data_IF_768780731675
#
_entry.id   IF_768780731675
#
_cell.length_a   1.000
_cell.length_b   1.000
_cell.length_c   1.000
_cell.angle_alpha   90.00
_cell.angle_beta   90.00
_cell.angle_gamma   90.00
#
_symmetry.space_group_name_H-M   'P 1'
#
loop_
_entity.id
_entity.type
_entity.pdbx_description
1 polymer ?
#
# COMPACT_ATOMS: atom_id res chain seq x y z
N UNK A 1 4.44 17.79 20.95
CA UNK A 1 3.63 17.00 20.28
C UNK A 1 2.51 17.71 18.80
N UNK A 2 2.53 16.49 18.11
CA UNK A 2 1.53 16.88 16.86
C UNK A 2 0.07 16.56 16.82
N UNK A 3 -0.71 17.54 16.20
CA UNK A 3 -2.27 17.11 16.10
C UNK A 3 -2.25 16.60 14.95
N UNK A 4 -2.33 15.40 14.89
CA UNK A 4 -2.80 14.44 13.91
C UNK A 4 -4.47 13.61 13.43
N UNK A 5 -4.43 13.90 12.39
CA UNK A 5 -5.72 13.26 11.84
C UNK A 5 -6.00 11.75 11.19
N UNK A 6 -6.46 10.77 11.56
CA UNK A 6 -6.28 9.23 10.76
C UNK A 6 -7.25 9.14 10.18
N UNK A 7 -7.51 9.05 8.99
CA UNK A 7 -8.48 8.78 8.15
C UNK A 7 -8.55 7.31 7.77
N UNK A 8 -9.92 7.07 8.55
CA UNK A 8 -10.02 5.32 8.54
C UNK A 8 -9.66 4.14 9.95
N UNK A 9 -10.74 4.01 10.07
CA UNK A 9 -10.39 2.91 11.13
C UNK A 9 -10.59 1.55 11.31
N UNK A 10 -10.32 1.56 9.94
CA UNK A 10 -9.98 -0.03 9.64
C UNK A 10 -8.54 -0.89 9.97
N UNK A 11 -8.54 -2.36 9.37
CA UNK A 11 -7.27 -2.99 9.72
C UNK A 11 -6.64 -2.17 9.74
N UNK A 12 -5.42 -1.75 8.73
CA UNK A 12 -4.39 -0.46 9.18
C UNK A 12 -4.51 0.40 9.49
N UNK A 13 -5.57 1.79 9.52
CA UNK A 13 -5.38 2.73 9.95
C UNK A 13 -5.93 3.03 11.27
N UNK A 14 -6.42 1.75 12.19
CA UNK A 14 -6.36 1.63 13.44
C UNK A 14 -5.20 1.52 14.30
N UNK A 15 -3.84 0.52 13.65
CA UNK A 15 -2.52 0.44 13.61
C UNK A 15 -2.03 1.96 13.60
N UNK A 16 -1.84 2.46 12.41
CA UNK A 16 -1.12 4.24 12.45
C UNK A 16 -2.16 4.74 13.45
N UNK A 17 -2.75 4.92 13.83
CA UNK A 17 -3.60 5.40 15.00
C UNK A 17 -2.70 5.77 16.41
N UNK A 18 -3.16 4.01 16.47
CA UNK A 18 -2.05 3.48 17.70
C UNK A 18 -0.73 3.97 18.06
N UNK A 19 -0.15 3.74 16.80
CA UNK A 19 1.32 3.83 16.84
C UNK A 19 1.72 5.50 17.13
N UNK A 20 0.99 6.49 16.06
CA UNK A 20 1.69 7.79 16.44
C UNK A 20 0.65 8.24 17.93
N UNK A 21 -0.37 7.70 18.17
CA UNK A 21 -0.70 8.13 19.52
C UNK A 21 0.39 7.48 20.64
N UNK A 22 1.46 7.28 20.26
CA UNK A 22 2.08 6.48 21.47
C UNK A 22 3.55 8.19 21.66
N UNK A 23 3.20 9.42 20.89
CA UNK A 23 4.02 10.27 20.47
C UNK A 23 3.29 11.56 20.25
N UNK A 24 1.91 11.47 19.67
CA UNK A 24 1.62 12.65 19.21
C UNK A 24 -0.49 12.42 19.71
N UNK A 25 -0.56 13.88 19.64
CA UNK A 25 -1.98 13.78 19.76
C UNK A 25 -3.27 13.48 18.60
N UNK A 26 -3.75 12.46 18.54
CA UNK A 26 -4.17 11.90 17.32
C UNK A 26 -5.77 11.54 17.44
N UNK A 27 -6.66 11.94 16.45
CA UNK A 27 -8.05 11.83 16.31
C UNK A 27 -8.04 10.75 15.39
N UNK A 28 -8.81 9.53 15.18
CA UNK A 28 -8.89 8.51 14.17
C UNK A 28 -10.75 9.04 13.72
N UNK A 29 -11.04 8.85 12.91
CA UNK A 29 -12.25 9.27 11.93
C UNK A 29 -12.38 7.75 11.26
N UNK A 30 -13.94 7.17 11.11
CA UNK A 30 -14.58 6.76 10.24
C UNK A 30 -15.87 7.00 10.11
N UNK A 31 -16.41 6.47 9.07
CA UNK A 31 -17.98 6.11 9.16
C UNK A 31 -18.74 5.31 10.01
N UNK A 32 -17.46 3.89 10.63
CA UNK A 32 -17.98 3.33 10.82
C UNK A 32 -17.99 3.18 12.84
N UNK A 33 -18.82 3.47 13.55
CA UNK A 33 -18.63 3.85 14.89
C UNK A 33 -18.68 2.07 15.62
N UNK A 34 -18.30 0.84 15.00
CA UNK A 34 -18.12 -0.30 15.52
C UNK A 34 -16.40 -0.53 15.26
N UNK A 35 -15.82 0.65 13.96
CA UNK A 35 -14.35 0.46 13.99
C UNK A 35 -13.90 1.23 15.38
N UNK A 36 -14.31 2.68 15.35
CA UNK A 36 -14.20 3.37 16.22
C UNK A 36 -14.20 3.04 18.11
N UNK A 37 -14.90 1.98 18.07
CA UNK A 37 -15.11 1.66 19.46
C UNK A 37 -13.85 0.92 19.76
N UNK A 38 -13.31 0.56 19.18
CA UNK A 38 -11.96 -1.01 19.04
C UNK A 38 -10.33 0.19 19.81
N UNK A 39 -10.62 1.52 19.48
CA UNK A 39 -9.74 2.69 19.77
C UNK A 39 -10.59 3.43 20.71
N UNK A 40 -9.96 2.86 22.45
CA UNK A 40 -10.44 3.30 23.70
C UNK A 40 -9.83 4.45 24.04
N UNK A 41 -8.33 4.68 23.44
CA UNK A 41 -7.25 5.79 24.22
C UNK A 41 -7.58 6.51 23.38
N UNK A 42 -7.86 6.75 22.10
CA UNK A 42 -7.93 7.81 21.36
C UNK A 42 -9.12 8.25 20.93
N UNK A 43 -9.20 9.70 20.86
CA UNK A 43 -10.00 10.94 20.40
C UNK A 43 -10.80 9.84 19.16
N UNK A 44 -12.15 10.09 18.70
CA UNK A 44 -12.75 9.65 17.51
C UNK A 44 -14.03 10.14 17.30
N UNK A 45 -13.86 9.98 15.78
CA UNK A 45 -14.95 11.10 15.53
C UNK A 45 -15.65 10.69 14.15
N UNK A 46 -16.65 10.14 14.24
CA UNK A 46 -17.60 9.39 13.44
C UNK A 46 -18.62 10.23 12.28
N UNK A 47 -17.73 10.01 11.21
CA UNK A 47 -18.27 10.85 10.20
C UNK A 47 -17.94 10.55 8.94
N UNK A 48 -18.84 11.12 7.63
CA UNK A 48 -18.45 10.34 6.67
C UNK A 48 -17.57 11.93 6.05
N UNK A 49 -16.21 11.45 5.38
CA UNK A 49 -15.42 12.33 5.08
C UNK A 49 -15.15 12.21 3.63
N UNK A 50 -15.68 11.66 3.02
CA UNK A 50 -16.44 11.78 1.27
C UNK A 50 -17.06 13.32 0.80
N UNK A 51 -17.89 13.68 2.30
CA UNK A 51 -17.90 15.10 2.02
C UNK A 51 -16.66 16.03 1.74
N UNK A 52 -16.44 16.90 1.68
CA UNK A 52 -15.63 17.61 1.94
C UNK A 52 -15.90 18.68 2.94
N UNK A 53 -17.20 19.06 3.20
CA UNK A 53 -17.81 20.12 4.34
C UNK A 53 -17.20 19.58 5.89
N UNK A 54 -17.35 18.08 5.60
CA UNK A 54 -17.38 17.28 7.13
C UNK A 54 -15.75 17.07 7.14
N UNK A 55 -15.28 16.96 6.00
CA UNK A 55 -13.76 16.76 5.96
C UNK A 55 -13.20 17.86 6.79
N UNK A 56 -13.12 19.08 5.82
CA UNK A 56 -12.54 20.09 6.10
C UNK A 56 -13.06 20.54 7.85
N UNK A 57 -14.07 20.56 8.09
CA UNK A 57 -14.37 21.17 9.93
C UNK A 57 -13.34 20.12 10.39
N UNK A 58 -13.07 19.13 10.34
CA UNK A 58 -12.06 18.58 11.17
C UNK A 58 -10.74 18.67 11.16
N UNK A 59 -10.05 18.96 9.90
CA UNK A 59 -9.07 18.93 9.67
C UNK A 59 -8.11 20.53 9.56
N UNK A 60 -9.68 21.35 10.61
CA UNK A 60 -8.49 23.00 10.86
C UNK A 60 -7.51 22.72 11.28
N UNK A 61 -7.40 22.30 12.96
CA UNK A 61 -6.81 22.52 13.39
C UNK A 61 -5.13 21.57 13.62
N UNK A 62 -5.14 20.96 12.40
CA UNK A 62 -3.95 19.68 12.59
C UNK A 62 -2.68 19.79 11.77
N UNK A 63 -1.88 19.40 12.31
CA UNK A 63 -0.76 19.89 11.68
C UNK A 63 -0.01 18.55 10.51
N UNK A 64 -1.03 17.63 10.60
CA UNK A 64 -0.79 16.11 9.35
C UNK A 64 -2.23 15.66 9.43
N UNK A 65 -2.14 15.16 8.35
CA UNK A 65 -3.90 13.92 7.53
C UNK A 65 -2.58 12.55 7.45
N UNK A 66 -3.28 11.84 8.24
CA UNK A 66 -2.83 10.49 7.94
C UNK A 66 -4.03 9.63 7.22
N UNK A 67 -4.20 9.68 5.82
CA UNK A 67 -5.00 8.54 4.86
C UNK A 67 -4.74 7.05 4.37
N UNK A 68 -6.21 6.21 5.59
CA UNK A 68 -6.02 5.12 5.00
C UNK A 68 -7.26 4.51 5.20
N UNK A 69 -7.54 5.24 3.82
CA UNK A 69 -9.54 5.22 2.87
C UNK A 69 -9.06 4.11 2.08
N UNK A 70 -10.30 3.20 1.73
CA UNK A 70 -10.53 2.87 0.55
C UNK A 70 -10.11 3.47 -0.87
N UNK A 71 -9.22 2.98 -1.99
CA UNK A 71 -8.96 3.32 -3.06
C UNK A 71 -9.96 4.36 -3.88
N UNK A 72 -10.96 3.80 -3.71
CA UNK A 72 -11.95 4.69 -5.24
C UNK A 72 -12.32 6.45 -4.12
N UNK A 73 -11.99 6.75 -3.22
CA UNK A 73 -11.67 7.75 -2.12
C UNK A 73 -10.54 8.42 -2.18
N UNK A 74 -9.90 7.76 -2.04
CA UNK A 74 -7.98 8.01 -1.74
C UNK A 74 -7.86 9.25 -2.34
N UNK A 75 -8.03 9.63 -3.74
CA UNK A 75 -7.78 10.46 -4.79
C UNK A 75 -8.38 11.99 -4.79
N UNK A 76 -9.93 11.56 -4.36
CA UNK A 76 -10.59 12.92 -3.69
C UNK A 76 -10.37 13.18 -2.58
N UNK A 77 -10.39 12.28 -1.45
CA UNK A 77 -9.93 12.86 -0.37
C UNK A 77 -8.00 13.90 -0.31
N UNK A 78 -7.55 13.30 -0.96
CA UNK A 78 -5.91 14.10 -1.00
C UNK A 78 -6.18 15.25 -1.35
N UNK A 79 -6.82 15.57 -2.79
CA UNK A 79 -7.38 16.70 -3.28
C UNK A 79 -8.15 17.35 -2.15
N UNK A 80 -8.71 17.21 -1.67
CA UNK A 80 -9.47 18.23 -0.27
C UNK A 80 -8.89 18.40 0.52
N UNK A 81 -7.78 17.43 0.67
CA UNK A 81 -6.60 17.86 1.91
C UNK A 81 -5.61 19.26 1.52
N UNK A 82 -5.45 18.58 0.87
CA UNK A 82 -4.29 19.58 -0.10
C UNK A 82 -4.82 21.47 -0.61
N UNK A 83 -6.12 21.22 -1.02
CA UNK A 83 -7.05 22.49 -0.98
C UNK A 83 -7.13 22.83 0.40
N UNK A 84 -7.45 22.25 1.84
CA UNK A 84 -7.09 22.83 2.94
C UNK A 84 -5.82 23.22 3.53
N UNK A 85 -4.49 23.39 2.48
CA UNK A 85 -3.67 23.56 2.94
C UNK A 85 -2.88 22.79 4.19
N UNK A 86 -3.20 21.39 3.93
CA UNK A 86 -2.67 20.43 5.12
C UNK A 86 -1.62 19.66 4.44
N UNK A 87 -0.97 18.95 5.20
CA UNK A 87 0.10 17.78 4.79
C UNK A 87 -0.49 16.99 4.55
N UNK A 88 -0.05 15.92 4.00
CA UNK A 88 -0.85 14.15 4.09
C UNK A 88 0.50 13.40 3.33
N UNK A 89 0.38 12.49 4.40
CA UNK A 89 0.69 11.20 4.26
C UNK A 89 -0.98 9.47 4.10
N UNK A 90 -0.50 8.97 2.56
CA UNK A 90 -1.36 8.87 2.24
C UNK A 90 -0.83 7.00 1.82
N UNK A 91 -1.68 5.71 2.06
CA UNK A 91 -1.59 4.58 1.54
C UNK A 91 -2.96 4.25 0.87
N UNK A 92 -3.88 4.83 0.22
CA UNK A 92 -4.74 4.60 -0.42
C UNK A 92 -4.55 3.98 -1.66
N UNK A 93 -4.72 2.75 -2.37
CA UNK A 93 -4.30 2.15 -3.95
C UNK A 93 -5.44 3.02 -5.02
N UNK A 94 -5.80 4.29 -5.00
CA UNK A 94 -6.57 4.83 -6.12
C UNK A 94 -5.74 4.72 -7.54
N UNK A 95 -6.69 4.58 -8.82
CA UNK A 95 -6.29 4.45 -10.06
C UNK A 95 -5.94 5.71 -10.77
N UNK A 96 -6.32 6.84 -10.07
CA UNK A 96 -5.33 8.18 -10.84
C UNK A 96 -4.28 8.42 -10.66
N UNK A 97 -3.91 9.49 -11.53
CA UNK A 97 -2.69 10.17 -11.47
C UNK A 97 -2.31 11.09 -10.46
N UNK A 98 -1.67 11.00 -9.20
CA UNK A 98 -1.88 11.82 -8.13
C UNK A 98 -0.69 12.88 -8.52
N UNK A 99 0.00 12.65 -9.89
CA UNK A 99 0.64 13.76 -10.09
C UNK A 99 0.01 14.72 -10.90
N UNK A 100 -1.16 15.09 -10.97
CA UNK A 100 -2.41 16.21 -11.41
C UNK A 100 -2.54 17.05 -10.27
N UNK A 101 -1.89 16.57 -9.31
CA UNK A 101 -2.19 17.39 -7.97
C UNK A 101 -1.09 18.53 -7.48
N UNK A 102 -0.09 17.84 -8.16
CA UNK A 102 1.52 18.26 -7.89
C UNK A 102 1.42 20.11 -7.94
N UNK A 103 0.83 20.73 -9.02
CA UNK A 103 0.85 22.31 -8.85
C UNK A 103 0.08 22.43 -7.89
N UNK A 104 -1.29 21.96 -7.62
CA UNK A 104 -2.12 22.42 -6.22
C UNK A 104 -1.47 22.33 -4.80
N UNK A 105 -0.35 21.09 -4.70
CA UNK A 105 0.24 21.13 -3.92
C UNK A 105 0.89 22.19 -3.63
N UNK A 106 2.13 22.20 -4.22
CA UNK A 106 2.76 22.93 -4.59
C UNK A 106 2.25 24.50 -4.30
N UNK A 107 1.45 25.25 -5.14
CA UNK A 107 0.47 26.43 -4.68
C UNK A 107 0.34 26.50 -2.86
N UNK A 108 0.10 25.45 -2.62
CA UNK A 108 -0.62 25.63 -1.48
C UNK A 108 0.18 25.17 -0.32
N UNK A 109 1.61 25.03 -0.62
CA UNK A 109 3.03 24.59 0.14
C UNK A 109 2.35 23.55 1.05
N UNK A 110 2.30 22.25 0.16
CA UNK A 110 1.86 21.13 1.21
C UNK A 110 2.73 19.51 0.47
N UNK A 111 2.77 19.46 1.97
CA UNK A 111 3.64 17.96 1.18
C UNK A 111 2.60 16.65 1.27
N UNK A 112 2.37 16.10 0.01
CA UNK A 112 1.55 15.32 -0.11
C UNK A 112 2.27 13.72 -0.78
N UNK A 113 2.30 12.89 0.74
CA UNK A 113 3.00 11.56 0.00
C UNK A 113 2.22 10.97 0.05
N UNK A 114 2.09 9.97 -1.50
CA UNK A 114 1.35 8.91 -1.68
C UNK A 114 1.66 7.88 -1.69
N UNK A 115 0.91 6.70 -2.12
CA UNK A 115 1.30 5.15 -1.92
C UNK A 115 2.44 4.78 -0.79
N UNK A 116 2.30 5.42 0.39
CA UNK A 116 3.59 4.66 1.40
C UNK A 116 2.77 3.82 2.50
N UNK A 117 2.79 2.91 1.81
CA UNK A 117 2.80 1.82 2.63
C UNK A 117 4.11 1.01 2.09
N UNK A 118 3.90 -0.89 2.68
CA UNK A 118 4.94 -1.99 2.46
C UNK A 118 4.75 -2.03 0.50
N UNK A 119 4.20 -2.23 -0.27
CA UNK A 119 3.97 -2.21 -1.69
C UNK A 119 2.61 -2.00 -1.72
N UNK A 120 2.84 -0.52 -2.99
CA UNK A 120 3.89 0.32 -3.11
C UNK A 120 4.02 1.31 -1.81
N UNK A 121 5.72 1.83 -2.03
CA UNK A 121 5.65 2.50 -0.74
C UNK A 121 7.55 1.93 -0.07
N UNK A 122 7.15 0.81 0.95
CA UNK A 122 8.80 0.52 1.57
C UNK A 122 9.71 0.44 0.37
N UNK A 123 9.44 -0.54 -0.67
CA UNK A 123 9.89 -0.99 -2.19
C UNK A 123 10.34 0.25 -3.05
N UNK A 124 9.54 1.29 -3.13
CA UNK A 124 10.41 2.74 -3.69
C UNK A 124 10.76 3.31 -2.63
N UNK A 125 10.65 3.89 -1.76
CA UNK A 125 11.99 4.22 -0.83
C UNK A 125 13.27 3.44 -0.85
N UNK A 126 13.53 2.10 -0.71
CA UNK A 126 14.73 1.32 -1.21
C UNK A 126 15.32 1.38 -2.31
N UNK A 127 14.08 1.51 -3.01
CA UNK A 127 14.88 1.90 -5.07
C UNK A 127 15.04 3.26 -4.60
N UNK A 128 14.57 4.42 -4.16
CA UNK A 128 15.05 6.02 -4.34
C UNK A 128 16.39 6.34 -3.38
N UNK A 129 16.50 5.20 -2.61
CA UNK A 129 18.27 5.11 -1.52
C UNK A 129 19.13 4.66 -2.45
N UNK A 130 19.24 3.43 -3.36
CA UNK A 130 20.02 3.34 -4.29
C UNK A 130 20.08 3.73 -5.23
N UNK A 131 19.21 4.57 -6.34
CA UNK A 131 18.80 5.44 -7.20
C UNK A 131 19.78 6.64 -6.75
N UNK A 132 20.20 7.11 -5.92
CA UNK A 132 20.83 7.89 -4.89
C UNK A 132 22.27 7.70 -4.76
N UNK A 133 22.98 6.24 -5.47
CA UNK A 133 23.98 5.77 -4.98
C UNK A 133 24.98 4.90 -6.11
N UNK A 134 23.61 4.45 -6.92
CA UNK A 134 24.63 3.42 -7.46
C UNK A 134 23.49 3.47 -9.59
N UNK A 135 24.17 3.60 -10.26
CA UNK A 135 23.51 3.05 -11.63
C UNK A 135 22.28 2.33 -11.79
N UNK A 136 21.47 2.06 -11.39
CA UNK A 136 20.09 0.51 -11.25
C UNK A 136 19.83 0.38 -12.70
N UNK A 137 19.85 -1.15 -12.98
CA UNK A 137 19.78 -1.52 -14.37
C UNK A 137 18.60 -2.64 -13.89
N UNK A 138 18.54 -3.15 -12.95
CA UNK A 138 17.18 -3.93 -12.96
C UNK A 138 16.78 -3.86 -11.01
N UNK A 139 15.23 -3.73 -10.96
CA UNK A 139 14.54 -4.05 -10.15
C UNK A 139 13.49 -4.93 -10.22
N UNK A 140 13.24 -5.86 -9.29
CA UNK A 140 12.47 -6.66 -9.09
C UNK A 140 11.84 -6.55 -7.87
N UNK A 141 10.15 -6.58 -7.49
CA UNK A 141 9.84 -6.64 -6.42
C UNK A 141 8.87 -7.16 -5.74
N UNK A 142 8.49 -8.56 -5.33
CA UNK A 142 8.07 -9.88 -4.68
C UNK A 142 7.21 -9.43 -3.58
N UNK A 143 5.73 -9.19 -3.53
CA UNK A 143 5.18 -9.45 -2.18
C UNK A 143 4.06 -9.67 -1.69
N UNK A 144 3.59 -10.17 -0.81
CA UNK A 144 2.54 -10.63 -0.76
C UNK A 144 1.91 -10.97 0.75
N UNK A 145 0.92 -10.62 1.29
CA UNK A 145 0.44 -10.80 2.41
C UNK A 145 -0.79 -11.60 2.16
N UNK A 146 -0.68 -12.75 3.29
CA UNK A 146 -0.98 -14.30 3.63
C UNK A 146 -1.39 -14.72 4.64
N UNK A 147 -2.61 -15.38 4.89
CA UNK A 147 -2.84 -16.01 6.07
C UNK A 147 -1.97 -17.37 6.55
N UNK A 148 -1.74 -17.67 8.01
CA UNK A 148 -0.56 -19.02 7.95
C UNK A 148 -1.80 -20.05 7.97
N UNK A 149 -2.85 -19.79 7.98
CA UNK A 149 -3.74 -20.97 7.79
C UNK A 149 -3.86 -21.16 6.70
N UNK A 150 -3.70 -21.99 5.84
CA UNK A 150 -4.20 -22.06 4.43
C UNK A 150 -5.66 -22.79 4.47
N UNK A 151 -6.89 -22.04 3.82
CA UNK A 151 -8.02 -22.94 3.73
C UNK A 151 -9.00 -22.68 1.77
N UNK A 152 -9.25 -24.16 1.90
CA UNK A 152 -9.39 -24.20 0.45
C UNK A 152 -10.93 -23.14 0.11
N UNK A 153 -11.62 -22.47 -0.77
CA UNK A 153 -10.62 -23.24 -1.98
C UNK A 153 -10.06 -21.95 -2.35
N UNK A 154 -9.62 -20.78 -1.78
CA UNK A 154 -8.76 -19.68 -2.28
C UNK A 154 -7.53 -19.82 -1.46
N UNK A 155 -7.47 -20.52 -0.55
CA UNK A 155 -6.21 -20.34 0.42
C UNK A 155 -5.15 -19.05 0.98
N UNK A 156 -6.42 -17.75 0.80
CA UNK A 156 -6.58 -16.58 0.82
C UNK A 156 -7.53 -16.06 1.75
N UNK A 157 -6.69 -14.95 2.89
CA UNK A 157 -7.88 -13.98 3.32
C UNK A 157 -7.45 -12.72 2.92
N UNK A 158 -8.19 -11.48 2.93
CA UNK A 158 -7.99 -10.50 2.83
C UNK A 158 -7.37 -9.81 3.97
N UNK A 159 -6.09 -8.91 4.00
CA UNK A 159 -5.19 -8.50 5.06
C UNK A 159 -5.45 -6.91 5.39
N UNK A 160 -5.98 -6.64 4.27
CA UNK A 160 -6.45 -4.82 3.93
C UNK A 160 -8.19 -4.73 3.46
N UNK A 161 -8.37 -3.69 2.18
CA UNK A 161 -9.56 -3.37 1.98
C UNK A 161 -10.19 -4.54 0.60
N UNK A 162 -11.02 -5.59 0.75
CA UNK A 162 -11.39 -6.66 -0.09
C UNK A 162 -11.28 -6.16 -1.50
N UNK A 163 -12.02 -5.03 -1.47
CA UNK A 163 -12.57 -4.34 -2.83
C UNK A 163 -10.81 -4.12 -3.56
N UNK A 164 -10.20 -3.10 -2.96
CA UNK A 164 -8.51 -2.97 -3.40
C UNK A 164 -7.72 -4.78 -3.76
N UNK A 165 -8.26 -5.13 -3.28
CA UNK A 165 -7.30 -6.72 -3.10
C UNK A 165 -8.41 -7.36 -5.10
N UNK A 166 -9.79 -6.80 -4.83
CA UNK A 166 -9.99 -7.40 -6.38
C UNK A 166 -9.58 -6.34 -7.33
N UNK A 167 -9.60 -5.29 -7.15
CA UNK A 167 -8.16 -4.28 -7.91
C UNK A 167 -7.14 -4.95 -8.52
N UNK A 168 -6.21 -5.36 -7.39
CA UNK A 168 -5.68 -5.83 -8.06
C UNK A 168 -5.68 -6.80 -9.15
N UNK A 169 -6.83 -7.71 -9.23
CA UNK A 169 -6.65 -9.01 -9.92
C UNK A 169 -7.39 -8.15 -11.29
N UNK A 170 -7.87 -7.30 -11.35
CA UNK A 170 -8.25 -6.72 -12.60
C UNK A 170 -7.92 -5.47 -13.47
N UNK A 171 -6.96 -4.86 -12.32
CA UNK A 171 -5.64 -3.53 -13.55
C UNK A 171 -4.90 -4.26 -14.33
N UNK A 172 -4.76 -3.58 -15.22
CA UNK A 172 -3.73 -4.05 -16.15
C UNK A 172 -2.40 -3.65 -15.47
N UNK A 173 -1.42 -5.22 -15.28
CA UNK A 173 -0.14 -5.33 -15.07
C UNK A 173 0.74 -3.80 -15.54
N UNK A 174 1.51 -3.07 -15.81
CA UNK A 174 2.47 -2.36 -16.04
C UNK A 174 4.04 -2.34 -15.38
N UNK A 175 4.71 -2.51 -16.64
CA UNK A 175 5.92 -2.72 -16.20
C UNK A 175 7.31 -2.02 -16.86
N UNK A 176 8.78 -2.17 -16.52
CA UNK A 176 9.49 -1.94 -17.54
C UNK A 176 10.67 -2.65 -18.08
N UNK A 177 10.75 -3.08 -19.35
CA UNK A 177 11.49 -4.20 -19.83
C UNK A 177 12.01 -3.53 -21.23
N UNK A 178 13.57 -3.46 -20.72
CA UNK A 178 14.47 -3.17 -22.27
C UNK A 178 14.22 -1.26 -22.61
N UNK A 179 13.95 -0.54 -21.36
CA UNK A 179 13.75 1.11 -21.50
C UNK A 179 12.27 0.38 -22.02
N UNK A 180 11.22 -0.22 -22.35
CA UNK A 180 9.63 0.04 -22.59
C UNK A 180 9.07 -0.34 -21.70
N UNK A 181 7.54 0.33 -21.87
CA UNK A 181 6.29 0.29 -20.93
C UNK A 181 6.28 -0.72 -21.90
N UNK A 182 5.41 -1.76 -20.71
CA UNK A 182 5.25 -3.13 -21.36
C UNK A 182 3.75 -3.46 -19.83
N UNK A 183 2.64 -3.31 -20.88
CA UNK A 183 1.40 -3.34 -20.10
C UNK A 183 0.31 -4.96 -20.82
N UNK A 184 -0.04 -5.50 -19.30
CA UNK A 184 -0.44 -7.24 -19.84
C UNK A 184 -1.21 -7.30 -18.33
N UNK A 185 -2.32 -8.31 -18.84
CA UNK A 185 -2.99 -8.31 -17.88
C UNK A 185 -2.78 -9.21 -16.71
N UNK A 186 -3.11 -8.74 -15.57
CA UNK A 186 -3.51 -9.05 -14.36
C UNK A 186 -3.77 -10.49 -13.98
N UNK A 187 -2.68 -11.14 -13.20
CA UNK A 187 -2.99 -12.63 -12.84
C UNK A 187 -1.78 -12.93 -14.32
N UNK A 188 -0.91 -12.67 -15.02
CA UNK A 188 -0.23 -12.90 -16.17
C UNK A 188 1.27 -13.45 -15.47
N UNK A 189 1.61 -14.42 -16.24
CA UNK A 189 3.43 -14.76 -16.40
C UNK A 189 3.64 -15.31 -14.75
N UNK A 190 2.72 -16.10 -14.27
CA UNK A 190 2.84 -16.81 -13.22
C UNK A 190 3.95 -17.72 -13.21
N UNK A 191 4.71 -17.67 -11.73
CA UNK A 191 6.49 -18.34 -11.74
C UNK A 191 6.37 -18.46 -10.12
N UNK A 192 6.59 -19.56 -9.75
CA UNK A 192 6.66 -20.54 -8.50
C UNK A 192 8.11 -20.00 -8.17
N UNK A 193 8.15 -19.66 -6.56
CA UNK A 193 8.82 -18.53 -5.89
C UNK A 193 9.18 -19.56 -4.42
N UNK A 194 10.60 -19.75 -4.24
CA UNK A 194 10.60 -20.65 -3.00
C UNK A 194 11.53 -19.49 -1.88
N UNK A 195 10.62 -19.63 -0.76
CA UNK A 195 11.33 -19.00 0.18
C UNK A 195 11.63 -19.45 1.19
N UNK A 196 12.71 -19.60 2.19
CA UNK A 196 13.30 -20.84 3.60
C UNK A 196 12.24 -20.83 4.42
N UNK A 197 11.52 -19.70 4.88
CA UNK A 197 10.49 -20.19 6.15
C UNK A 197 9.49 -20.43 5.78
N UNK A 198 9.04 -20.15 4.36
CA UNK A 198 7.65 -20.54 3.84
C UNK A 198 7.43 -21.75 3.34
N UNK A 199 7.83 -21.75 2.26
CA UNK A 199 7.89 -22.60 0.80
C UNK A 199 7.41 -21.79 0.16
N UNK A 200 7.42 -22.76 -1.00
CA UNK A 200 6.54 -22.18 -1.92
C UNK A 200 5.58 -21.31 -2.35
N UNK A 201 5.66 -20.26 -3.33
CA UNK A 201 4.48 -18.96 -3.20
C UNK A 201 4.76 -19.27 -4.61
N UNK A 202 3.68 -18.58 -5.26
CA UNK A 202 3.16 -18.31 -6.74
C UNK A 202 3.56 -16.96 -6.95
N UNK A 203 3.93 -16.10 -7.70
CA UNK A 203 4.06 -14.92 -8.14
C UNK A 203 3.36 -14.79 -9.57
N UNK A 204 2.69 -13.48 -9.68
CA UNK A 204 2.27 -13.19 -10.94
C UNK A 204 1.98 -11.58 -10.81
N UNK A 205 2.17 -10.79 -11.97
CA UNK A 205 1.95 -9.57 -12.73
C UNK A 205 1.04 -9.14 -12.05
N UNK A 206 1.33 -7.94 -11.08
CA UNK A 206 0.43 -6.60 -10.55
C UNK A 206 1.00 -5.62 -10.88
N UNK A 207 0.14 -4.29 -10.70
CA UNK A 207 0.59 -3.00 -11.07
C UNK A 207 1.05 -2.19 -9.42
N UNK A 208 2.23 -2.67 -9.27
CA UNK A 208 2.30 -1.96 -8.23
C UNK A 208 3.27 -1.47 -8.37
N UNK A 209 4.66 -0.95 -9.72
CA UNK A 209 5.37 -0.23 -10.25
C UNK A 209 5.00 1.19 -9.78
N UNK A 210 3.87 1.78 -9.85
CA UNK A 210 2.95 3.00 -9.74
C UNK A 210 3.76 4.17 -9.92
N UNK A 211 4.16 4.73 -9.51
CA UNK A 211 5.09 6.39 -9.30
C UNK A 211 6.31 5.97 -10.24
N UNK A 212 6.79 4.75 -9.72
CA UNK A 212 8.56 4.54 -10.48
C UNK A 212 8.63 4.56 -11.81
N UNK A 213 7.02 3.79 -12.32
CA UNK A 213 7.51 3.92 -13.79
C UNK A 213 7.41 5.45 -14.74
N UNK A 214 7.36 6.38 -13.95
CA UNK A 214 7.01 7.97 -14.25
C UNK A 214 8.98 8.33 -13.89
N UNK A 215 8.75 8.44 -12.53
CA UNK A 215 10.07 8.65 -11.86
C UNK A 215 11.29 8.47 -11.88
N UNK A 216 11.37 7.24 -12.63
CA UNK A 216 12.32 6.42 -12.26
C UNK A 216 12.29 5.43 -14.21
N UNK A 217 12.02 6.52 -15.40
CA UNK A 217 12.05 5.91 -16.30
C UNK A 217 12.89 5.82 -17.48
N UNK A 218 14.38 6.37 -16.64
CA UNK A 218 16.21 5.86 -17.20
C UNK A 218 16.33 4.47 -16.11
N UNK A 219 15.42 3.60 -15.49
CA UNK A 219 15.59 2.57 -15.43
C UNK A 219 15.22 1.65 -16.36
N UNK A 220 15.57 0.52 -16.75
CA UNK A 220 15.52 -0.44 -18.46
C UNK A 220 14.49 -1.28 -17.65
N UNK A 221 15.18 -1.93 -16.81
CA UNK A 221 14.38 -3.06 -16.34
C UNK A 221 13.75 -3.20 -14.87
N UNK A 222 12.34 -2.77 -14.68
CA UNK A 222 11.55 -2.92 -13.71
C UNK A 222 9.99 -3.56 -13.75
N UNK A 223 10.28 -4.41 -12.18
CA UNK A 223 8.98 -5.06 -11.99
C UNK A 223 8.75 -5.50 -10.86
N UNK A 224 7.26 -5.04 -10.70
CA UNK A 224 7.01 -5.74 -9.05
C UNK A 224 5.68 -6.91 -9.59
N UNK A 225 5.35 -7.55 -8.36
CA UNK A 225 4.72 -8.99 -8.63
C UNK A 225 4.22 -9.42 -7.45
N UNK A 226 2.84 -9.88 -7.22
CA UNK A 226 1.85 -10.18 -5.72
C UNK A 226 2.37 -11.57 -5.97
N UNK A 227 2.55 -11.86 -4.75
CA UNK A 227 2.57 -13.59 -4.12
C UNK A 227 1.79 -14.03 -3.58
N UNK A 228 1.77 -15.40 -4.65
CA UNK A 228 -0.36 -16.14 -3.55
C UNK A 228 0.21 -17.47 -3.04
N UNK A 229 -0.69 -18.45 -2.57
CA UNK A 229 0.21 -19.27 -2.52
C UNK A 229 -0.69 -20.72 -3.37
N UNK A 230 0.63 -21.47 -4.32
CA UNK A 230 0.12 -21.94 -4.90
C UNK A 230 -1.53 -22.67 -5.69
N UNK A 231 -1.42 -22.17 -6.74
CA UNK A 231 -2.96 -22.69 -6.99
C UNK A 231 -4.01 -21.23 -7.07
N UNK A 232 -3.68 -20.51 -5.88
CA UNK A 232 -5.19 -19.45 -5.74
C UNK A 232 -5.00 -18.67 -7.19
N UNK A 233 -4.25 -18.14 -8.14
CA UNK A 233 -3.74 -17.78 -9.20
C UNK A 233 -4.89 -18.27 -10.37
N UNK A 234 -5.08 -19.53 -10.38
CA UNK A 234 -5.74 -20.31 -10.75
C UNK A 234 -7.18 -19.78 -10.91
N UNK A 235 -7.56 -19.94 -9.62
CA UNK A 235 -9.41 -20.01 -9.29
C UNK A 235 -9.78 -18.14 -9.57
N UNK A 236 -8.65 -17.57 -9.41
CA UNK A 236 -9.00 -16.33 -9.74
C UNK A 236 -9.18 -15.71 -11.26
N UNK A 237 -7.99 -16.48 -12.38
CA UNK A 237 -8.31 -16.25 -13.62
C UNK A 237 -9.45 -17.01 -14.06
N UNK A 238 -10.28 -17.84 -13.06
CA UNK A 238 -11.66 -19.11 -13.79
C UNK A 238 -12.12 -17.56 -13.62
N UNK A 239 -12.56 -16.86 -12.49
CA UNK A 239 -13.58 -16.17 -12.30
C UNK A 239 -13.67 -14.60 -12.84
N UNK A 240 -12.28 -14.68 -12.91
CA UNK A 240 -12.14 -12.66 -14.11
C UNK A 240 -12.71 -13.35 -15.75
N UNK A 241 -11.96 -14.78 -16.04
CA UNK A 241 -12.58 -15.05 -17.37
C UNK A 241 -13.91 -15.35 -17.83
N UNK A 242 -14.43 -16.12 -16.94
CA UNK A 242 -16.04 -15.77 -16.66
C UNK A 242 -16.81 -14.38 -16.54
N UNK A 243 -16.03 -13.60 -16.49
CA UNK A 243 -17.31 -12.22 -16.24
C UNK A 243 -17.02 -11.71 -14.47
N UNK A 244 -16.80 -12.96 -13.74
CA UNK A 244 -17.87 -12.29 -12.54
C UNK A 244 -17.14 -10.84 -12.10
N UNK A 245 -15.81 -10.98 -12.29
CA UNK A 245 -14.87 -9.14 -12.28
C UNK A 245 -15.39 -8.09 -12.87
N UNK A 246 -16.33 -8.09 -13.98
CA UNK A 246 -17.20 -7.25 -14.43
C UNK A 246 -17.46 -6.03 -14.20
N UNK A 247 -17.65 -4.70 -14.68
CA UNK A 247 -17.82 -3.79 -14.04
C UNK A 247 -19.07 -3.24 -15.43
N UNK A 248 -19.48 -3.89 -16.14
CA UNK A 248 -20.57 -4.01 -17.68
C UNK A 248 -21.68 -4.55 -16.80
N UNK A 249 -22.76 -3.62 -16.48
CA UNK A 249 -24.24 -4.55 -16.20
C UNK A 249 -24.82 -5.79 -16.92
N UNK A 250 -25.12 -6.65 -16.39
CA UNK A 250 -26.18 -7.46 -16.81
C UNK A 250 -26.99 -7.55 -16.49
N UNK A 251 -27.98 -8.05 -17.10
CA UNK A 251 -30.17 -8.24 -17.30
C UNK A 251 -29.90 -9.41 -16.18
N UNK A 252 -30.29 -9.39 -15.22
CA UNK A 252 -31.19 -10.61 -14.50
C UNK A 252 -32.55 -10.43 -14.28
N UNK A 253 -33.65 -11.07 -14.61
CA UNK A 253 -34.90 -11.09 -14.54
C UNK A 253 -35.34 -9.32 -14.16
N UNK A 254 -35.08 -8.79 -15.19
CA UNK A 254 -35.34 -7.45 -15.53
C UNK A 254 -34.33 -6.12 -14.56
N UNK A 255 -33.61 -6.87 -14.01
CA UNK A 255 -32.43 -5.74 -12.65
C UNK A 255 -31.51 -5.82 -13.69
N UNK A 256 -30.58 -4.92 -13.33
CA UNK A 256 -29.31 -4.45 -13.65
C UNK A 256 -28.50 -4.61 -12.71
N UNK A 257 -27.36 -5.68 -13.02
CA UNK A 257 -25.99 -6.02 -11.60
C UNK A 257 -25.18 -6.00 -12.85
N UNK A 258 -24.40 -5.31 -11.84
CA UNK A 258 -22.70 -5.70 -11.73
C UNK A 258 -22.11 -6.69 -11.41
N UNK A 259 -21.78 -7.86 -12.27
CA UNK A 259 -20.84 -9.14 -12.01
C UNK A 259 -20.46 -8.74 -10.64
N UNK A 260 -19.34 -7.87 -10.80
CA UNK A 260 -18.68 -7.51 -9.61
C UNK A 260 -19.15 -7.41 -8.25
N UNK A 261 -20.01 -6.65 -8.45
CA UNK A 261 -20.94 -6.64 -6.90
C UNK A 261 -21.67 -7.45 -6.43
N UNK A 262 -21.86 -8.27 -7.46
CA UNK A 262 -22.10 -10.01 -6.82
C UNK A 262 -21.32 -11.00 -6.16
N UNK A 263 -20.22 -11.28 -6.86
CA UNK A 263 -18.99 -11.46 -6.36
C UNK A 263 -18.23 -11.21 -5.52
N UNK A 264 -17.76 -9.83 -5.03
CA UNK A 264 -17.70 -9.12 -3.74
C UNK A 264 -18.56 -9.38 -2.86
N UNK A 265 -19.73 -9.50 -2.82
CA UNK A 265 -20.69 -9.91 -1.56
C UNK A 265 -20.88 -11.33 -1.48
N UNK A 266 -20.60 -11.94 -2.16
CA UNK A 266 -20.22 -13.60 -1.73
C UNK A 266 -18.60 -13.98 -1.50
N UNK A 267 -17.43 -13.18 -1.91
CA UNK A 267 -16.43 -13.24 -1.64
C UNK A 267 -15.78 -12.67 -0.29
N UNK A 268 -16.54 -11.45 -0.33
CA UNK A 268 -15.86 -11.08 1.35
C UNK A 268 -15.97 -12.06 2.69
N UNK A 269 -16.83 -12.27 2.55
CA UNK A 269 -17.47 -13.58 3.86
C UNK A 269 -16.36 -14.18 3.85
N UNK A 270 -16.19 -14.66 2.36
CA UNK A 270 -14.93 -16.34 2.84
C UNK A 270 -13.49 -15.57 3.12
N UNK A 271 -13.23 -14.27 2.65
CA UNK A 271 -12.11 -13.60 2.77
C UNK A 271 -11.46 -12.94 3.77
N UNK A 272 -12.95 -12.91 4.23
CA UNK A 272 -12.43 -12.37 5.52
C UNK A 272 -11.92 -13.17 7.00
N UNK A 273 -10.64 -12.36 7.20
CA UNK A 273 -10.27 -12.61 8.92
C UNK A 273 -10.75 -12.75 9.74
N UNK A 274 -10.95 -13.89 10.44
CA UNK A 274 -12.06 -14.04 11.71
C UNK A 274 -11.30 -13.87 12.93
N UNK A 275 -11.12 -13.49 13.74
CA UNK A 275 -11.16 -13.81 15.42
C UNK A 275 -9.92 -14.51 15.35
N UNK A 276 -8.63 -14.10 16.01
CA UNK A 276 -7.37 -15.16 16.04
C UNK A 276 -6.73 -15.61 14.55
N UNK A 277 -7.31 -14.98 13.68
CA UNK A 277 -6.19 -15.99 12.23
C UNK A 277 -5.12 -14.92 12.47
N UNK A 278 -4.16 -15.63 11.94
CA UNK A 278 -2.76 -14.69 11.65
C UNK A 278 -2.21 -14.36 9.92
N UNK A 279 -2.06 -13.83 10.08
CA UNK A 279 -1.11 -13.76 8.44
C UNK A 279 0.57 -13.38 8.86
N UNK A 280 0.93 -13.53 7.78
CA UNK A 280 2.55 -13.34 7.89
C UNK A 280 2.89 -12.64 6.12
N UNK A 281 3.40 -11.14 6.12
CA UNK A 281 3.97 -10.50 4.86
C UNK A 281 5.11 -10.39 4.64
N UNK A 282 5.39 -11.14 3.31
CA UNK A 282 6.78 -11.67 2.67
C UNK A 282 6.81 -10.73 2.00
N UNK A 283 8.39 -10.15 1.64
CA UNK A 283 8.47 -9.36 0.23
C UNK A 283 10.04 -9.55 0.36
N UNK A 284 10.25 -9.39 -1.23
CA UNK A 284 11.78 -9.26 -1.78
C UNK A 284 11.94 -8.82 -2.79
N UNK A 285 13.05 -7.76 -2.45
CA UNK A 285 13.41 -6.76 -3.38
C UNK A 285 14.97 -7.08 -3.84
N UNK A 286 14.77 -6.74 -5.13
CA UNK A 286 16.51 -7.21 -5.58
C UNK A 286 16.33 -5.75 -6.73
N UNK A 287 18.10 -5.39 -6.46
CA UNK A 287 17.93 -4.50 -7.57
C UNK A 287 19.45 -4.87 -7.73
N UNK A 288 19.66 -4.37 -9.02
CA UNK A 288 20.79 -4.70 -9.80
C UNK A 288 21.25 -3.28 -10.50
N UNK A 289 22.68 -3.40 -10.68
CA UNK A 289 23.26 -2.41 -11.34
C UNK A 289 24.84 -2.24 -11.25
N UNK A 290 25.46 -0.67 -11.18
CA UNK A 290 26.84 -0.53 -11.33
C UNK A 290 27.16 0.57 -10.24
N UNK A 291 27.79 0.00 -9.15
CA UNK A 291 28.37 0.70 -7.88
C UNK A 291 29.35 0.81 -7.96
N UNK A 292 30.17 2.18 -8.24
CA UNK A 292 31.46 2.34 -7.91
C UNK A 292 32.47 1.43 -9.04
N UNK A 293 31.62 1.40 -10.23
CA UNK A 293 32.11 1.00 -11.71
C UNK A 293 32.28 -0.89 -11.65
N UNK A 294 31.30 -1.53 -10.43
CA UNK A 294 31.59 -2.82 -10.06
C UNK A 294 30.12 -2.91 -10.39
N UNK A 295 29.81 -4.21 -10.99
CA UNK A 295 27.98 -4.47 -10.63
C UNK A 295 27.86 -5.20 -9.46
N UNK A 296 26.72 -4.84 -9.03
CA UNK A 296 26.45 -5.47 -7.73
C UNK A 296 24.96 -5.69 -7.55
N UNK A 297 24.82 -6.38 -6.82
CA UNK A 297 22.86 -6.94 -6.33
C UNK A 297 22.78 -6.77 -5.18
N UNK A 298 21.75 -5.96 -4.75
CA UNK A 298 21.21 -5.83 -3.41
C UNK A 298 19.91 -6.73 -3.10
N UNK A 299 20.03 -7.88 -2.52
CA UNK A 299 18.21 -8.29 -1.70
C UNK A 299 18.16 -7.89 -0.55
N UNK A 300 16.85 -7.24 -0.50
CA UNK A 300 16.11 -7.15 0.26
C UNK A 300 14.71 -8.02 1.17
N UNK A 301 15.16 -9.05 1.72
CA UNK A 301 14.10 -9.54 2.57
C UNK A 301 13.55 -9.40 3.56
N UNK A 302 12.12 -9.46 3.41
CA UNK A 302 10.92 -9.15 4.69
C UNK A 302 10.45 -10.29 5.05
N UNK A 303 10.32 -10.84 6.03
CA UNK A 303 9.03 -11.60 7.15
C UNK A 303 8.63 -11.19 8.15
N UNK A 304 7.40 -10.49 8.07
CA UNK A 304 6.84 -10.15 9.07
C UNK A 304 5.91 -10.43 9.67
N UNK A 305 5.31 -11.23 10.70
CA UNK A 305 4.26 -12.37 11.47
C UNK A 305 3.36 -11.55 12.13
N UNK A 306 2.44 -11.84 12.33
CA UNK A 306 1.16 -11.75 12.89
C UNK A 306 1.70 -11.24 14.02
N UNK A 307 2.08 -10.81 15.01
CA UNK A 307 2.22 -10.08 16.42
C UNK A 307 1.46 -9.17 17.20
N UNK A 308 1.67 -9.43 18.66
CA UNK A 308 0.70 -8.25 19.57
C UNK A 308 -0.62 -7.97 19.05
N UNK A 309 -1.26 -8.85 18.81
CA UNK A 309 -2.89 -8.97 18.26
C UNK A 309 -2.91 -8.12 16.98
N UNK A 310 -1.54 -7.68 16.58
CA UNK A 310 -1.96 -6.76 15.55
C UNK A 310 -1.67 -7.72 13.49
N UNK A 311 -2.20 -7.97 12.66
CA UNK A 311 -1.79 -8.83 11.55
C UNK A 311 -0.70 -7.65 10.64
N UNK A 312 0.81 -8.61 10.38
CA UNK A 312 1.16 -8.08 9.81
C UNK A 312 0.87 -7.33 8.84
N UNK A 313 0.40 -7.27 7.83
CA UNK A 313 -0.11 -6.55 6.64
C UNK A 313 -0.74 -5.19 7.49
N UNK A 314 -0.91 -5.13 8.33
CA UNK A 314 -1.31 -3.55 9.35
C UNK A 314 -0.13 -3.08 9.70
N UNK A 315 1.01 -3.99 10.09
CA UNK A 315 1.88 -3.39 10.79
C UNK A 315 3.02 -3.26 10.04
N UNK A 316 3.74 -3.70 8.50
CA UNK A 316 4.35 -3.70 7.75
C UNK A 316 3.83 -1.82 6.86
N UNK A 317 2.56 -2.03 6.55
CA UNK A 317 2.10 -0.82 5.91
C UNK A 317 1.87 0.23 6.63
N UNK A 318 1.26 0.00 7.98
CA UNK A 318 1.15 1.16 8.83
C UNK A 318 2.24 1.71 9.37
N UNK A 319 3.46 1.16 9.89
CA UNK A 319 4.62 1.90 10.19
C UNK A 319 5.63 2.18 9.20
N UNK A 320 5.28 1.67 8.02
CA UNK A 320 6.29 2.74 7.12
C UNK A 320 5.07 3.96 6.62
N UNK A 321 3.96 4.16 6.85
CA UNK A 321 3.13 5.17 6.86
C UNK A 321 3.18 5.86 8.38
N UNK A 322 3.51 5.85 8.71
CA UNK A 322 3.79 6.41 10.37
C UNK A 322 5.67 6.87 10.23
N UNK A 323 5.78 5.93 10.07
CA UNK A 323 7.59 6.75 9.93
C UNK A 323 7.93 7.78 9.31
N UNK A 324 7.25 8.01 7.68
CA UNK A 324 7.47 8.75 6.77
C UNK A 324 6.23 10.00 7.59
N UNK A 325 5.60 9.83 8.50
CA UNK A 325 4.48 11.08 9.24
C UNK A 325 5.30 11.79 10.09
N UNK A 326 6.29 10.45 10.62
CA UNK A 326 7.14 11.32 12.46
C UNK A 326 8.37 12.17 10.93
N UNK A 327 8.89 12.09 9.61
CA UNK A 327 9.64 12.58 9.15
C UNK A 327 9.25 13.76 8.91
N UNK A 328 8.14 13.75 8.35
CA UNK A 328 7.31 15.44 8.29
C UNK A 328 6.90 16.03 9.23
N UNK A 329 6.53 15.42 10.38
CA UNK A 329 6.87 16.75 11.40
C UNK A 329 7.60 16.73 12.27
N UNK A 330 8.98 16.20 12.44
CA UNK A 330 10.41 16.31 12.51
C UNK A 330 10.95 17.16 11.71
N UNK A 331 10.41 17.49 10.94
CA UNK A 331 10.83 18.85 9.84
C UNK A 331 12.16 17.91 9.04
N UNK A 332 12.14 16.37 9.19
CA UNK A 332 13.37 15.71 8.40
C UNK A 332 12.90 15.43 6.68
N UNK A 333 11.79 15.69 6.37
CA UNK A 333 11.62 15.90 5.07
C UNK A 333 10.62 17.11 4.75
N UNK A 334 10.68 18.03 3.73
CA UNK A 334 10.22 18.81 3.28
C UNK A 334 9.68 19.50 2.08
N UNK A 335 9.78 18.20 1.19
CA UNK A 335 9.70 19.07 -0.08
C UNK A 335 7.90 19.13 -0.50
N UNK A 336 7.61 20.33 -0.75
CA UNK A 336 6.14 20.44 -0.85
C UNK A 336 5.87 19.50 -2.33
N UNK A 337 5.26 19.52 -2.63
CA UNK A 337 4.18 19.04 -3.81
C UNK A 337 3.87 17.64 -3.50
N UNK A 338 3.76 16.45 -4.37
CA UNK A 338 3.59 15.29 -4.70
C UNK A 338 4.62 14.75 -4.51
N UNK A 339 4.85 13.90 -3.29
CA UNK A 339 5.50 13.16 -3.25
C UNK A 339 5.45 11.54 -3.15
N UNK A 340 6.51 10.85 -4.20
CA UNK A 340 5.95 9.51 -4.29
C UNK A 340 6.97 9.26 -3.72
N UNK A 341 7.15 7.60 -2.62
CA UNK A 341 7.94 7.18 -1.93
C UNK A 341 9.09 6.77 -2.17
N UNK A 342 9.54 7.06 -3.51
CA UNK A 342 10.75 6.96 -3.97
C UNK A 342 11.49 8.54 -3.72
N UNK A 343 11.13 9.64 -3.07
CA UNK A 343 11.89 11.05 -2.59
C UNK A 343 12.07 10.54 -1.46
N UNK A 344 11.81 10.12 -1.05
CA UNK A 344 11.83 9.77 0.79
C UNK A 344 13.43 8.40 0.67
N UNK A 345 14.03 8.39 -0.19
CA UNK A 345 14.59 7.44 -0.46
C UNK A 345 16.49 7.63 0.45
N UNK A 346 16.58 9.36 0.55
CA UNK A 346 17.57 9.84 1.14
C UNK A 346 17.08 9.74 2.66
N UNK A 347 15.74 9.55 3.64
CA UNK A 347 15.57 9.25 4.76
C UNK A 347 15.25 7.50 4.89
N UNK A 348 15.96 6.52 4.22
CA UNK A 348 15.71 5.14 4.45
C UNK A 348 15.99 5.08 5.67
N UNK A 349 17.42 5.20 6.26
CA UNK A 349 18.05 5.12 7.41
C UNK A 349 17.54 5.23 8.71
N UNK A 350 16.36 6.17 9.04
CA UNK A 350 15.74 7.07 9.85
C UNK A 350 14.23 5.87 9.55
N UNK A 351 14.20 5.46 8.45
CA UNK A 351 12.60 4.76 8.22
C UNK A 351 12.80 3.79 8.69
N UNK A 352 13.86 2.95 8.37
CA UNK A 352 14.46 1.49 8.54
C UNK A 352 14.45 1.23 10.24
N UNK A 353 15.19 2.37 10.76
CA UNK A 353 15.00 2.55 12.65
C UNK A 353 13.97 2.53 13.40
N UNK A 354 12.78 3.29 12.76
CA UNK A 354 11.78 3.61 12.86
C UNK A 354 11.06 1.70 13.17
N UNK A 355 11.36 1.53 11.84
CA UNK A 355 10.36 0.11 11.72
C UNK A 355 11.26 -1.41 12.78
N UNK A 356 12.56 -1.16 12.77
CA UNK A 356 13.45 -1.60 13.52
C UNK A 356 12.37 -2.08 15.35
N UNK A 357 12.93 -0.52 15.35
CA UNK A 357 11.61 -0.35 16.98
C UNK A 357 10.77 -0.89 16.86
N UNK A 358 9.79 -1.26 15.82
CA UNK A 358 8.16 -2.03 15.84
C UNK A 358 8.53 -3.38 15.83
N UNK A 359 9.76 -4.35 15.63
CA UNK A 359 10.09 -5.57 15.27
C UNK A 359 9.53 -5.64 13.36
N UNK A 360 10.12 -4.97 12.58
CA UNK A 360 9.68 -5.19 11.47
C UNK A 360 11.32 -4.37 10.51
N UNK A 361 11.83 -6.06 10.07
CA UNK A 361 13.21 -6.07 10.21
C UNK A 361 13.51 -6.68 8.49
N UNK A 362 14.07 -5.60 7.84
CA UNK A 362 14.58 -5.70 6.45
C UNK A 362 15.98 -6.57 6.45
N UNK A 363 16.37 -7.72 6.39
CA UNK A 363 17.36 -8.35 6.04
C UNK A 363 18.15 -7.91 4.74
N UNK A 364 19.49 -7.65 5.22
CA UNK A 364 19.92 -7.57 3.35
C UNK A 364 20.96 -7.97 2.78
N UNK A 365 21.38 -8.28 1.92
CA UNK A 365 22.49 -9.48 1.09
C UNK A 365 23.21 -8.29 -0.10
N UNK A 366 23.80 -7.80 0.01
CA UNK A 366 24.88 -7.51 -1.11
C UNK A 366 25.66 -8.73 -2.00
N UNK A 367 26.00 -8.88 -3.11
CA UNK A 367 26.59 -9.33 -3.92
C UNK A 367 27.47 -8.54 -4.69
#
# INVERSE_FOLDING_TARGET
>A
MANIIVLGAGLVGSVMAKDLATQHNVTSVDISQKNLQKLTDIKTICTDVSKTKNLQKIIQNVDLVVGALPGFMGYKVMKDVIQAGKNIVDISFYPEDPFKLDKLAKKNKVIAVMDCGVAPGMGNIIFGYHNNKMKITDYECLVGGLPERREWPYEYQAVFSPIDVIEEYIRPARYIKNSKLVTKEALSDTELVEFDEIGTLESWNSDGLRSLIKTMSHVPNMIEKTLRYPGCVEYLRVLKKSGFFSYTPIEINGMKIRPIDLTAKLLFPIWKMKKGDKDFTVMQIIIKGIENKKHVTYKYNLLDRFKDNTISMARTTGFTCTAVANLIIKGKYKQTGISPPEYLGKNLDDIKQYLEERDVNYKIHKK
#
